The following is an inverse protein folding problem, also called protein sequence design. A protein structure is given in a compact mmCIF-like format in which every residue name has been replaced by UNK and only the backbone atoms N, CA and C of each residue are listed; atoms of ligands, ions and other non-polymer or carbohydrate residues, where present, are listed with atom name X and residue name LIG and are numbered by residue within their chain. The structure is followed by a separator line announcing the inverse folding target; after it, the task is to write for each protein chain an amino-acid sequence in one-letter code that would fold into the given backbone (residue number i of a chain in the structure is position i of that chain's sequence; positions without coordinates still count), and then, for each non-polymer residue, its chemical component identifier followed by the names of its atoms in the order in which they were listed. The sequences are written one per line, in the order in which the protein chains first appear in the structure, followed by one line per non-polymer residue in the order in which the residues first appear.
data_IF_475194475910
#
_entry.id   IF_475194475910
#
_cell.length_a   1.000
_cell.length_b   1.000
_cell.length_c   1.000
_cell.angle_alpha   90.00
_cell.angle_beta   90.00
_cell.angle_gamma   90.00
#
_symmetry.space_group_name_H-M   'P 1'
#
loop_
_entity.id
_entity.type
_entity.pdbx_description
1 polymer ?
#
# COMPACT_ATOMS: atom_id res chain seq x y z
N UNK A 1 -16.10 15.45 -32.26
CA UNK A 1 -16.61 15.09 -31.02
C UNK A 1 -15.66 15.85 -29.89
N UNK A 2 -16.01 16.34 -29.04
CA UNK A 2 -15.10 17.21 -27.91
C UNK A 2 -15.95 17.46 -26.63
N UNK A 3 -15.39 17.78 -26.11
CA UNK A 3 -16.37 18.79 -24.36
C UNK A 3 -16.15 20.24 -24.98
N UNK A 4 -16.84 21.12 -24.40
CA UNK A 4 -17.36 22.26 -24.49
C UNK A 4 -16.65 23.18 -23.44
N UNK A 5 -15.96 22.69 -23.16
CA UNK A 5 -15.31 23.31 -21.52
C UNK A 5 -13.85 22.62 -21.49
N UNK A 6 -13.13 23.26 -20.72
CA UNK A 6 -11.42 22.91 -20.20
C UNK A 6 -11.77 21.60 -19.13
N UNK A 7 -10.78 20.49 -20.00
CA UNK A 7 -10.38 19.58 -19.06
C UNK A 7 -8.97 19.81 -18.24
N UNK A 8 -9.23 18.95 -17.00
CA UNK A 8 -8.38 19.03 -16.15
C UNK A 8 -7.60 18.29 -15.47
N UNK A 9 -8.16 16.82 -16.04
CA UNK A 9 -7.79 15.81 -15.77
C UNK A 9 -8.00 14.50 -16.55
N UNK A 10 -7.40 13.86 -16.46
CA UNK A 10 -7.52 12.53 -17.87
C UNK A 10 -7.24 11.15 -16.78
N UNK A 11 -7.88 10.05 -16.64
CA UNK A 11 -7.50 8.69 -15.84
C UNK A 11 -8.12 7.15 -17.09
N UNK A 12 -7.36 6.66 -17.08
CA UNK A 12 -8.05 5.15 -17.39
C UNK A 12 -8.70 4.53 -16.21
N UNK A 13 -10.14 4.19 -16.54
CA UNK A 13 -10.86 3.59 -15.28
C UNK A 13 -11.61 2.10 -16.50
N UNK A 14 -11.64 0.70 -16.34
CA UNK A 14 -12.50 0.24 -16.46
C UNK A 14 -12.57 0.12 -18.36
N UNK A 15 -11.31 0.45 -19.06
CA UNK A 15 -10.96 0.57 -19.97
C UNK A 15 -11.35 1.35 -20.57
N UNK A 16 -12.03 1.95 -19.99
CA UNK A 16 -12.39 3.71 -20.45
C UNK A 16 -11.65 4.95 -20.34
N UNK A 17 -11.11 5.73 -21.45
CA UNK A 17 -10.64 6.85 -20.68
C UNK A 17 -11.96 7.85 -19.99
N UNK A 18 -11.28 8.16 -18.98
CA UNK A 18 -12.25 9.18 -18.11
C UNK A 18 -11.58 10.60 -18.14
N UNK A 19 -12.54 11.57 -18.76
CA UNK A 19 -12.07 13.38 -18.81
C UNK A 19 -12.94 13.49 -17.40
N UNK A 20 -12.32 15.09 -16.42
CA UNK A 20 -12.66 15.58 -15.83
C UNK A 20 -12.20 17.11 -15.61
N UNK A 21 -13.26 18.23 -15.66
CA UNK A 21 -12.72 19.61 -16.21
C UNK A 21 -14.20 20.41 -15.87
N UNK A 22 -14.39 21.45 -16.21
CA UNK A 22 -15.49 22.79 -16.58
C UNK A 22 -16.48 22.63 -17.41
N UNK A 23 -16.26 21.03 -18.33
CA UNK A 23 -17.40 21.14 -19.36
C UNK A 23 -18.88 20.74 -18.72
N UNK A 24 -19.62 20.74 -19.57
CA UNK A 24 -21.20 20.54 -19.22
C UNK A 24 -21.47 19.60 -20.80
N UNK A 25 -20.89 19.69 -21.55
CA UNK A 25 -21.56 18.96 -23.20
C UNK A 25 -20.67 18.33 -23.91
N UNK A 26 -20.82 17.42 -24.41
CA UNK A 26 -20.17 16.83 -25.98
C UNK A 26 -21.13 16.25 -26.59
N UNK A 27 -20.73 16.90 -27.66
CA UNK A 27 -21.11 16.38 -28.90
C UNK A 27 -22.95 16.65 -28.65
N UNK A 28 -23.68 17.74 -28.22
CA UNK A 28 -24.90 17.83 -28.08
C UNK A 28 -25.49 17.36 -26.61
N UNK A 29 -25.04 15.97 -26.31
CA UNK A 29 -25.43 15.46 -24.98
C UNK A 29 -24.91 16.14 -23.55
N UNK A 30 -25.60 16.42 -22.66
CA UNK A 30 -25.17 16.29 -21.03
C UNK A 30 -24.48 15.99 -19.93
N UNK A 31 -23.06 16.06 -20.01
CA UNK A 31 -22.15 15.12 -19.37
C UNK A 31 -21.74 15.46 -17.69
N UNK A 32 -21.85 17.23 -17.41
CA UNK A 32 -21.22 17.53 -16.34
C UNK A 32 -20.70 17.45 -15.73
N UNK A 33 -19.12 17.86 -16.05
CA UNK A 33 -18.01 18.33 -15.36
C UNK A 33 -17.40 16.74 -15.32
N UNK A 34 -18.02 15.88 -15.81
CA UNK A 34 -17.21 14.66 -15.75
C UNK A 34 -17.80 13.45 -17.37
N UNK A 35 -17.06 13.08 -17.74
CA UNK A 35 -17.40 12.20 -19.00
C UNK A 35 -16.56 11.09 -18.91
N UNK A 36 -17.23 9.47 -19.88
CA UNK A 36 -16.55 8.37 -20.24
C UNK A 36 -16.46 7.81 -21.19
N UNK A 37 -15.22 7.69 -21.90
CA UNK A 37 -14.65 7.01 -23.31
C UNK A 37 -14.75 5.74 -23.81
N UNK A 38 -15.33 5.69 -24.60
CA UNK A 38 -15.59 3.66 -24.56
C UNK A 38 -14.85 3.23 -25.86
N UNK A 39 -13.75 4.30 -26.60
CA UNK A 39 -12.95 4.43 -27.48
C UNK A 39 -14.03 4.42 -29.23
N UNK A 40 -15.21 5.06 -28.59
CA UNK A 40 -16.28 5.28 -29.89
C UNK A 40 -16.74 6.62 -29.53
N UNK A 41 -17.37 6.96 -28.18
CA UNK A 41 -18.37 8.04 -28.13
C UNK A 41 -18.06 8.49 -26.39
N UNK A 42 -18.50 9.50 -26.03
CA UNK A 42 -18.55 9.94 -24.99
C UNK A 42 -19.47 9.75 -23.81
N UNK A 43 -19.97 9.51 -23.13
CA UNK A 43 -20.50 8.97 -22.27
C UNK A 43 -20.75 9.80 -20.05
N UNK A 44 -22.12 10.01 -20.32
CA UNK A 44 -22.43 10.97 -18.75
C UNK A 44 -22.63 9.63 -17.96
N UNK A 45 -22.05 9.78 -16.76
CA UNK A 45 -21.76 9.55 -15.79
C UNK A 45 -23.79 9.72 -14.88
N UNK A 46 -24.21 8.85 -15.03
CA UNK A 46 -25.73 8.81 -14.69
C UNK A 46 -26.04 7.88 -13.48
N UNK A 47 -26.41 8.69 -12.29
CA UNK A 47 -26.70 8.17 -10.92
C UNK A 47 -28.29 8.48 -10.25
N UNK A 48 -29.10 7.75 -10.33
CA UNK A 48 -30.79 8.21 -9.79
C UNK A 48 -31.60 9.34 -10.85
N UNK A 49 -30.68 9.23 -12.03
CA UNK A 49 -31.93 10.33 -12.88
C UNK A 49 -30.85 11.81 -12.84
N UNK A 50 -29.74 11.88 -12.09
CA UNK A 50 -28.72 12.93 -11.87
C UNK A 50 -27.65 12.75 -13.07
N UNK A 51 -26.60 13.75 -13.29
CA UNK A 51 -25.53 13.26 -14.49
C UNK A 51 -24.66 13.98 -13.69
N UNK A 52 -23.39 13.60 -13.64
CA UNK A 52 -22.03 14.20 -13.34
C UNK A 52 -21.94 14.71 -12.06
N UNK A 53 -21.24 15.45 -12.18
CA UNK A 53 -20.78 16.33 -10.40
C UNK A 53 -21.04 17.60 -10.54
N UNK A 54 -21.54 18.48 -9.79
CA UNK A 54 -21.68 19.94 -9.55
C UNK A 54 -21.75 20.52 -8.43
N UNK A 55 -22.40 21.91 -8.36
CA UNK A 55 -22.38 22.59 -7.76
C UNK A 55 -23.82 23.66 -8.50
N UNK A 56 -24.14 24.30 -7.27
CA UNK A 56 -25.01 25.72 -7.71
C UNK A 56 -24.86 26.72 -7.82
N UNK A 57 -23.24 26.75 -7.61
CA UNK A 57 -22.46 28.10 -8.23
C UNK A 57 -21.57 27.86 -9.62
N UNK A 58 -21.18 28.69 -10.59
CA UNK A 58 -20.67 28.93 -11.48
C UNK A 58 -19.44 28.65 -11.67
N UNK A 59 -18.14 28.10 -11.94
CA UNK A 59 -17.01 28.22 -11.96
C UNK A 59 -16.19 26.92 -11.56
N UNK A 60 -16.92 25.99 -10.84
CA UNK A 60 -16.48 24.97 -10.10
C UNK A 60 -16.05 23.58 -10.89
N UNK A 61 -15.22 22.69 -10.70
CA UNK A 61 -15.43 20.94 -11.43
C UNK A 61 -14.79 19.97 -10.93
N UNK A 62 -14.08 18.99 -12.03
CA UNK A 62 -13.15 18.37 -11.35
C UNK A 62 -11.98 18.21 -11.92
N UNK A 63 -11.33 18.63 -11.28
CA UNK A 63 -10.01 18.91 -11.29
C UNK A 63 -8.74 17.82 -11.01
N UNK A 64 -9.35 16.81 -9.72
CA UNK A 64 -8.17 15.16 -10.15
C UNK A 64 -8.72 14.31 -9.94
N UNK A 65 -8.12 12.99 -10.99
CA UNK A 65 -8.93 11.66 -10.73
C UNK A 65 -8.19 10.58 -10.38
N UNK A 66 -8.24 10.28 -10.07
CA UNK A 66 -7.20 8.77 -9.28
C UNK A 66 -7.92 7.23 -9.71
N UNK A 67 -7.84 6.15 -9.40
CA UNK A 67 -8.99 5.45 -9.26
C UNK A 67 -8.03 4.03 -7.62
N UNK A 68 -8.54 4.64 -6.88
CA UNK A 68 -8.28 3.37 -5.58
C UNK A 68 -8.91 2.19 -5.31
N UNK A 69 -8.56 1.39 -4.75
CA UNK A 69 -9.32 -0.18 -5.20
C UNK A 69 -10.36 -0.06 -6.44
N UNK A 70 -9.96 -0.28 -7.36
CA UNK A 70 -10.99 -0.44 -8.11
C UNK A 70 -11.96 0.79 -8.78
N UNK A 71 -12.15 1.58 -7.04
CA UNK A 71 -13.46 2.53 -7.86
C UNK A 71 -12.48 4.09 -8.26
N UNK A 72 -13.84 4.70 -9.06
CA UNK A 72 -12.88 5.93 -9.36
C UNK A 72 -13.00 7.18 -8.26
N UNK A 73 -11.79 8.04 -7.90
CA UNK A 73 -12.16 8.77 -6.89
C UNK A 73 -12.17 10.27 -7.80
N UNK A 74 -12.64 10.99 -7.75
CA UNK A 74 -13.21 12.51 -8.63
C UNK A 74 -12.88 13.55 -7.41
N UNK A 75 -12.03 14.62 -7.15
CA UNK A 75 -11.80 15.41 -6.73
C UNK A 75 -11.68 16.68 -7.10
N UNK A 76 -12.35 17.82 -6.79
CA UNK A 76 -12.26 19.07 -6.98
C UNK A 76 -12.74 20.24 -6.10
N UNK A 77 -13.71 21.04 -7.30
CA UNK A 77 -14.53 22.10 -6.65
C UNK A 77 -16.10 21.91 -7.05
N UNK A 78 -16.73 21.01 -5.89
CA UNK A 78 -18.08 20.98 -6.05
C UNK A 78 -18.47 20.33 -4.85
N UNK A 79 -19.98 20.32 -4.86
CA UNK A 79 -20.46 20.34 -3.43
C UNK A 79 -21.62 18.85 -3.64
N UNK A 80 -21.87 18.38 -4.53
CA UNK A 80 -22.92 17.34 -5.49
C UNK A 80 -22.23 16.70 -6.33
N UNK A 81 -22.49 15.21 -6.21
CA UNK A 81 -22.45 14.04 -7.10
C UNK A 81 -23.54 13.16 -7.54
N UNK A 82 -23.93 13.06 -8.28
CA UNK A 82 -25.55 12.39 -8.91
C UNK A 82 -26.55 12.72 -8.22
N UNK A 83 -26.55 13.72 -7.64
CA UNK A 83 -27.29 14.50 -6.25
C UNK A 83 -27.48 14.39 -4.88
N UNK A 84 -26.11 13.47 -4.39
CA UNK A 84 -25.74 13.57 -3.26
C UNK A 84 -25.29 15.13 -3.07
N UNK A 85 -25.10 15.33 -1.07
CA UNK A 85 -24.21 16.28 -0.96
C UNK A 85 -22.53 15.33 -0.95
N UNK A 86 -21.54 16.14 -1.28
CA UNK A 86 -20.47 15.40 -1.17
C UNK A 86 -19.48 16.54 -0.87
N UNK A 87 -18.58 16.69 -0.16
CA UNK A 87 -17.76 17.11 0.22
C UNK A 87 -16.18 17.66 -0.61
N UNK A 88 -16.15 17.45 -1.65
CA UNK A 88 -15.36 17.69 -2.80
C UNK A 88 -14.33 16.73 -3.11
N UNK A 89 -14.64 15.43 -2.43
CA UNK A 89 -14.22 14.19 -3.03
C UNK A 89 -15.12 13.30 -3.17
N UNK A 90 -15.58 12.31 -4.23
CA UNK A 90 -16.89 11.77 -4.32
C UNK A 90 -15.98 10.17 -4.98
N UNK A 91 -16.99 8.94 -4.92
CA UNK A 91 -15.92 7.92 -5.12
C UNK A 91 -17.16 7.41 -6.54
N UNK A 92 -16.58 6.19 -7.37
CA UNK A 92 -18.19 5.95 -8.40
C UNK A 92 -17.61 4.61 -8.20
N UNK A 93 -18.99 3.54 -7.71
CA UNK A 93 -18.92 2.27 -7.74
C UNK A 93 -19.18 1.41 -9.10
N UNK A 94 -19.26 2.14 -10.25
CA UNK A 94 -19.59 1.19 -11.22
C UNK A 94 -21.52 1.74 -12.19
N UNK A 95 -22.28 2.19 -10.47
CA UNK A 95 -23.21 2.43 -10.96
C UNK A 95 -23.96 3.71 -10.26
N UNK A 96 -22.96 4.30 -9.35
CA UNK A 96 -23.86 5.17 -8.48
C UNK A 96 -22.73 5.92 -8.01
N UNK A 97 -23.31 7.64 -7.39
CA UNK A 97 -21.89 8.62 -7.08
C UNK A 97 -22.39 8.17 -5.60
N UNK A 98 -21.25 7.85 -4.60
CA UNK A 98 -20.91 7.98 -3.01
C UNK A 98 -20.10 9.33 -2.77
N UNK A 99 -20.79 10.03 -1.44
CA UNK A 99 -19.82 11.37 -0.63
C UNK A 99 -18.31 10.07 -0.45
N UNK A 100 -16.97 10.45 -0.64
CA UNK A 100 -15.92 9.91 -0.24
C UNK A 100 -15.69 10.04 1.26
N UNK A 101 -15.96 9.26 2.35
CA UNK A 101 -15.99 9.28 3.54
C UNK A 101 -16.54 11.10 3.99
N UNK A 102 -15.82 11.55 4.80
CA UNK A 102 -16.00 13.52 5.18
C UNK A 102 -15.82 14.35 3.81
N UNK A 103 -15.03 14.11 3.10
CA UNK A 103 -14.13 14.51 2.38
C UNK A 103 -12.89 15.20 3.04
N UNK A 104 -12.80 16.61 2.01
CA UNK A 104 -12.07 17.90 2.64
C UNK A 104 -12.97 19.31 2.93
N UNK A 105 -12.23 20.04 3.52
CA UNK A 105 -12.99 21.59 3.51
C UNK A 105 -12.87 22.45 2.49
N UNK A 106 -11.73 22.33 1.45
CA UNK A 106 -11.71 23.06 0.57
C UNK A 106 -11.27 22.37 -0.95
N UNK A 107 -10.36 22.98 -1.62
CA UNK A 107 -10.70 22.72 -3.37
C UNK A 107 -9.80 21.57 -3.44
N UNK A 108 -9.97 20.42 -4.00
CA UNK A 108 -9.07 19.07 -4.39
C UNK A 108 -8.01 19.99 -5.95
N UNK A 109 -7.18 19.44 -5.91
CA UNK A 109 -6.25 19.64 -7.13
C UNK A 109 -5.20 18.71 -7.64
N UNK A 110 -5.23 17.82 -6.42
CA UNK A 110 -4.06 16.55 -6.49
C UNK A 110 -4.75 15.27 -5.93
N UNK A 111 -4.90 14.42 -6.34
CA UNK A 111 -5.31 12.70 -5.88
C UNK A 111 -3.82 11.85 -6.50
N UNK A 112 -3.99 10.90 -5.83
CA UNK A 112 -2.96 9.65 -6.10
C UNK A 112 -3.30 8.85 -5.69
N UNK A 113 -2.93 7.72 -5.57
CA UNK A 113 -2.65 6.16 -4.78
C UNK A 113 -1.50 5.94 -4.71
N UNK A 114 -0.86 5.92 -3.44
CA UNK A 114 0.67 5.59 -3.15
C UNK A 114 0.73 5.03 -1.97
N UNK A 115 1.07 3.57 -1.79
CA UNK A 115 1.39 3.05 -0.76
C UNK A 115 -0.51 1.81 -0.13
N UNK A 116 -0.92 1.94 -1.22
CA UNK A 116 -2.16 1.48 -0.97
C UNK A 116 -3.22 2.37 -0.07
N UNK A 117 -2.65 3.92 0.25
CA UNK A 117 -3.10 4.59 0.86
C UNK A 117 -3.77 5.31 -0.59
N UNK A 118 -4.75 6.54 -0.35
CA UNK A 118 -5.64 7.68 -1.17
C UNK A 118 -4.66 8.84 -0.53
N UNK A 119 -3.97 9.51 -1.27
CA UNK A 119 -3.37 10.44 -1.09
C UNK A 119 -4.10 11.74 -1.75
N UNK A 120 -4.34 12.78 -0.78
CA UNK A 120 -5.05 13.94 -1.44
C UNK A 120 -4.70 15.16 -1.22
N UNK A 121 -4.31 16.28 -2.12
CA UNK A 121 -3.52 17.69 -1.79
C UNK A 121 -4.99 18.95 -2.54
N UNK A 122 -4.32 19.67 -2.19
CA UNK A 122 -5.34 21.17 -2.19
C UNK A 122 -4.69 22.36 -2.13
N UNK A 123 -6.15 23.25 -1.73
CA UNK A 123 -6.18 24.46 -0.58
C UNK A 123 -7.28 23.80 0.68
N UNK A 124 -6.64 23.23 1.52
CA UNK A 124 -7.48 23.00 2.44
C UNK A 124 -7.29 22.63 3.57
N UNK A 125 -7.90 23.22 5.12
CA UNK A 125 -7.60 23.35 6.25
C UNK A 125 -7.49 21.78 6.90
N UNK A 126 -8.42 21.24 6.52
CA UNK A 126 -9.23 20.26 7.17
C UNK A 126 -9.40 19.10 6.18
N UNK A 127 -8.77 17.90 6.70
CA UNK A 127 -9.67 16.44 6.18
C UNK A 127 -10.82 16.16 7.05
N UNK A 128 -11.84 15.21 6.77
CA UNK A 128 -12.32 15.57 7.89
C UNK A 128 -12.63 16.81 8.87
N UNK A 129 -12.43 15.90 10.02
CA UNK A 129 -12.28 16.65 11.45
C UNK A 129 -10.60 17.17 11.66
N UNK A 130 -9.95 16.50 11.01
CA UNK A 130 -8.29 16.40 11.07
C UNK A 130 -7.72 17.60 10.51
N UNK A 131 -6.81 18.90 11.28
CA UNK A 131 -6.16 19.41 10.77
C UNK A 131 -5.37 18.78 9.58
N UNK A 132 -4.91 19.16 8.13
CA UNK A 132 -4.20 18.75 7.27
C UNK A 132 -3.04 19.49 6.69
N UNK A 133 -3.57 20.96 6.96
CA UNK A 133 -2.85 21.95 5.83
C UNK A 133 -2.53 20.94 4.45
N UNK A 134 -3.81 21.23 3.83
CA UNK A 134 -3.58 21.07 1.98
C UNK A 134 -3.42 19.66 1.60
N UNK A 135 -3.02 19.06 2.63
CA UNK A 135 -2.39 17.50 2.12
C UNK A 135 -2.35 16.52 3.31
N UNK A 136 -3.27 15.31 3.23
CA UNK A 136 -3.85 14.62 3.70
C UNK A 136 -3.80 12.71 3.28
N UNK A 137 -4.10 11.89 3.66
CA UNK A 137 -4.17 10.66 3.68
C UNK A 137 -5.41 10.07 3.92
N UNK A 138 -5.76 9.04 3.13
CA UNK A 138 -7.13 8.49 3.64
C UNK A 138 -6.54 6.96 4.16
N UNK A 139 -6.44 6.73 5.38
CA UNK A 139 -6.00 5.18 6.21
C UNK A 139 -7.35 3.98 6.36
N UNK A 140 -8.48 4.39 5.69
CA UNK A 140 -9.57 3.30 5.54
C UNK A 140 -10.29 3.69 6.66
N UNK A 141 -11.39 2.96 6.87
CA UNK A 141 -12.95 3.21 7.50
C UNK A 141 -12.48 3.41 9.29
N UNK A 142 -11.08 2.95 9.55
CA UNK A 142 -11.29 2.79 11.22
C UNK A 142 -10.60 3.93 11.54
N UNK A 143 -9.65 4.67 11.03
CA UNK A 143 -8.74 5.46 11.00
C UNK A 143 -8.89 6.97 10.67
N UNK A 144 -10.09 6.88 9.49
CA UNK A 144 -10.52 8.02 9.09
C UNK A 144 -9.19 8.50 8.06
N UNK A 145 -9.38 9.98 7.47
CA UNK A 145 -8.85 11.23 7.39
C UNK A 145 -7.26 11.08 8.41
N UNK A 146 -6.18 11.48 7.68
CA UNK A 146 -4.84 11.59 8.50
C UNK A 146 -4.28 12.65 8.01
N UNK A 147 -3.53 13.87 8.80
CA UNK A 147 -2.82 14.37 8.21
C UNK A 147 -1.29 13.84 7.93
N UNK A 148 -0.68 14.45 7.23
CA UNK A 148 0.73 13.96 6.73
C UNK A 148 1.77 14.88 7.33
N UNK A 149 2.79 14.04 8.12
CA UNK A 149 3.62 14.72 8.82
C UNK A 149 4.61 15.13 8.27
N UNK A 150 5.78 16.23 7.91
CA UNK A 150 7.30 16.31 7.30
C UNK A 150 7.88 16.36 8.42
N UNK A 151 8.98 15.81 9.20
CA UNK A 151 9.67 15.89 10.30
C UNK A 151 9.21 17.25 11.61
N UNK A 152 8.31 16.75 11.82
CA UNK A 152 7.47 17.09 12.84
C UNK A 152 6.75 18.68 13.26
N UNK A 153 5.89 18.73 11.67
CA UNK A 153 4.95 19.20 11.44
C UNK A 153 4.09 19.07 10.42
N UNK A 154 2.71 19.43 10.67
CA UNK A 154 1.71 18.61 9.58
C UNK A 154 1.70 19.30 8.41
N UNK A 155 1.42 18.42 7.38
CA UNK A 155 1.12 19.36 5.99
C UNK A 155 2.26 20.27 5.25
N UNK A 156 1.87 21.31 4.63
CA UNK A 156 2.75 21.85 3.53
C UNK A 156 1.62 23.77 4.22
N UNK A 157 2.89 24.66 4.01
CA UNK A 157 2.74 26.18 3.76
C UNK A 157 2.24 26.58 2.69
N UNK A 158 1.02 25.87 2.14
CA UNK A 158 0.37 26.54 0.75
C UNK A 158 -0.08 25.42 0.38
N UNK A 159 -0.33 25.84 -1.21
CA UNK A 159 -1.41 24.82 -2.25
C UNK A 159 -0.38 23.69 -2.55
N UNK A 160 -0.89 22.12 -2.53
CA UNK A 160 -0.69 21.37 -3.35
C UNK A 160 -1.43 21.19 -4.58
N UNK A 161 -0.90 21.24 -5.95
CA UNK A 161 -1.00 20.92 -7.02
C UNK A 161 -0.99 20.07 -7.87
N UNK A 162 -0.10 18.87 -7.20
CA UNK A 162 0.27 17.93 -7.80
C UNK A 162 0.80 16.95 -6.47
N UNK A 163 0.36 15.33 -7.25
CA UNK A 163 0.85 14.44 -5.95
C UNK A 163 1.25 13.77 -6.81
N UNK A 164 2.47 12.75 -6.77
CA UNK A 164 2.88 11.82 -7.07
C UNK A 164 3.70 10.45 -6.83
N UNK A 165 3.76 9.21 -6.78
CA UNK A 165 4.43 8.52 -6.32
C UNK A 165 5.74 8.16 -7.31
N UNK A 166 7.38 8.49 -6.54
CA UNK A 166 8.26 8.00 -7.25
C UNK A 166 9.83 7.27 -6.53
N UNK A 167 9.80 6.30 -6.93
CA UNK A 167 10.85 6.11 -5.82
C UNK A 167 10.78 5.53 -4.46
N UNK A 168 9.78 4.67 -4.39
CA UNK A 168 8.74 4.59 -2.68
C UNK A 168 8.67 5.94 -1.79
N UNK A 169 8.70 7.11 -2.77
CA UNK A 169 8.38 8.55 -1.84
C UNK A 169 6.96 9.19 -2.69
N UNK A 170 6.32 9.94 -1.55
CA UNK A 170 5.14 10.74 -2.25
C UNK A 170 6.33 11.87 -2.50
N UNK A 171 5.78 12.55 -3.99
CA UNK A 171 6.33 13.78 -4.20
C UNK A 171 5.05 14.87 -4.56
N UNK A 172 5.41 15.76 -3.65
CA UNK A 172 4.15 17.05 -3.47
C UNK A 172 4.91 18.11 -4.50
N UNK A 173 3.69 18.63 -4.98
CA UNK A 173 4.60 19.92 -5.84
C UNK A 173 3.62 20.94 -5.97
N UNK A 174 3.78 21.82 -5.93
CA UNK A 174 2.67 23.36 -5.09
C UNK A 174 3.36 24.56 -5.19
N UNK A 175 2.30 25.33 -4.69
CA UNK A 175 3.04 26.85 -4.25
C UNK A 175 3.62 27.17 -2.80
N UNK A 176 3.63 26.06 -2.14
CA UNK A 176 4.12 26.23 -0.72
C UNK A 176 5.37 26.43 -0.45
N UNK A 177 6.17 27.03 0.72
CA UNK A 177 7.59 27.57 0.83
C UNK A 177 7.94 26.79 2.02
N UNK A 178 6.76 26.05 2.57
CA UNK A 178 7.25 24.62 3.85
C UNK A 178 6.93 23.44 3.82
N UNK A 179 7.17 22.57 3.96
CA UNK A 179 6.59 21.15 4.45
C UNK A 179 7.12 20.91 5.63
N UNK A 180 5.85 20.60 7.00
CA UNK A 180 6.59 20.82 8.18
C UNK A 180 7.39 21.88 8.19
N UNK A 181 8.17 21.92 9.01
CA UNK A 181 9.32 23.14 9.83
C UNK A 181 10.50 23.09 8.64
N UNK A 182 10.07 22.50 7.62
CA UNK A 182 11.41 22.24 6.52
C UNK A 182 11.03 23.13 5.44
N UNK A 183 12.10 24.07 5.33
CA UNK A 183 11.76 24.90 4.12
C UNK A 183 12.33 24.51 3.33
N UNK A 184 11.63 24.61 1.93
CA UNK A 184 10.99 23.25 0.46
C UNK A 184 10.69 24.75 -0.27
N UNK A 185 10.99 24.99 -1.95
CA UNK A 185 11.37 25.64 -2.87
C UNK A 185 9.87 25.01 -3.73
N UNK A 186 8.35 24.60 -3.21
CA UNK A 186 7.62 24.45 -3.63
C UNK A 186 7.94 22.95 -4.55
N UNK A 187 8.34 21.83 -3.88
CA UNK A 187 8.71 20.59 -4.32
C UNK A 187 9.09 20.04 -2.61
N UNK A 188 7.92 18.89 -2.44
CA UNK A 188 8.60 18.50 -1.08
C UNK A 188 8.38 16.69 -1.68
N UNK A 189 9.68 15.96 -0.69
CA UNK A 189 9.41 14.66 -1.06
C UNK A 189 9.66 14.25 0.32
N UNK A 190 8.13 13.19 0.75
CA UNK A 190 8.48 12.51 2.08
C UNK A 190 8.32 11.28 1.82
N UNK A 191 9.39 10.98 2.58
CA UNK A 191 10.47 9.71 2.03
C UNK A 191 9.15 8.44 3.02
N UNK A 192 8.87 7.38 1.31
CA UNK A 192 8.82 6.06 1.92
C UNK A 192 8.84 5.43 3.42
N UNK A 193 9.81 5.54 3.89
CA UNK A 193 9.65 5.97 5.30
C UNK A 193 8.00 6.52 6.34
N UNK A 194 7.52 6.49 5.53
CA UNK A 194 6.13 6.34 6.76
C UNK A 194 5.96 5.08 7.23
N UNK A 195 7.16 4.51 7.99
CA UNK A 195 7.18 3.02 8.51
C UNK A 195 6.05 2.47 8.42
N UNK A 196 5.78 1.40 7.40
CA UNK A 196 4.70 0.55 6.88
C UNK A 196 4.33 0.14 7.81
N UNK A 197 3.79 0.30 8.82
CA UNK A 197 2.83 -0.34 9.99
C UNK A 197 2.17 -1.13 9.55
N UNK A 198 2.10 -2.58 10.43
CA UNK A 198 1.46 -3.86 10.32
C UNK A 198 1.06 -4.42 11.64
N UNK A 199 0.60 -5.76 11.72
CA UNK A 199 0.09 -6.57 12.56
C UNK A 199 1.50 -6.80 13.15
N UNK A 200 2.05 -6.27 14.65
CA UNK A 200 3.19 -7.34 14.87
C UNK A 200 2.59 -8.02 16.08
N UNK A 201 2.82 -9.26 16.18
CA UNK A 201 2.41 -9.99 17.33
C UNK A 201 3.47 -10.38 18.11
N UNK A 202 3.08 -10.06 19.15
CA UNK A 202 3.95 -9.49 20.65
C UNK A 202 2.98 -10.38 22.23
N UNK A 203 3.90 -11.93 22.45
CA UNK A 203 3.01 -12.72 23.19
C UNK A 203 1.86 -12.51 23.08
N UNK A 204 1.29 -13.38 21.91
CA UNK A 204 -0.06 -13.38 21.42
C UNK A 204 -0.58 -11.98 21.75
N UNK A 205 -0.49 -10.68 21.49
CA UNK A 205 -1.37 -9.27 21.25
C UNK A 205 -0.68 -9.18 19.78
N UNK A 206 -1.46 -8.63 19.05
CA UNK A 206 -1.73 -7.83 18.04
C UNK A 206 -1.10 -6.18 18.29
N UNK A 207 -0.54 -6.13 17.56
CA UNK A 207 -0.16 -4.07 17.77
C UNK A 207 0.86 -3.93 16.37
N UNK A 208 0.07 -2.65 15.85
CA UNK A 208 0.55 -1.73 15.07
C UNK A 208 1.56 -1.01 15.26
N UNK A 209 2.71 -1.85 14.60
CA UNK A 209 3.77 -0.93 14.32
C UNK A 209 4.77 -1.11 13.20
N UNK A 210 6.12 -0.52 13.39
CA UNK A 210 6.65 -1.03 11.75
C UNK A 210 7.56 -2.48 12.30
N UNK A 211 8.01 -3.27 10.76
CA UNK A 211 9.03 -4.18 10.93
C UNK A 211 10.01 -4.23 11.75
N UNK A 212 10.63 -2.69 11.65
CA UNK A 212 11.99 -2.91 12.25
C UNK A 212 11.95 -2.40 14.13
N UNK A 213 10.92 -2.18 14.70
CA UNK A 213 10.11 -2.14 15.83
C UNK A 213 9.95 -3.08 16.44
N UNK A 214 8.82 -4.17 15.47
CA UNK A 214 8.63 -5.40 15.86
C UNK A 214 9.57 -6.70 16.02
N UNK A 215 10.56 -6.77 15.19
CA UNK A 215 11.87 -7.16 15.43
C UNK A 215 12.29 -7.08 15.83
N UNK A 216 13.17 -5.72 16.33
CA UNK A 216 13.45 -5.39 17.88
C UNK A 216 13.30 -5.74 18.92
N UNK A 217 12.01 -5.70 19.51
CA UNK A 217 10.83 -6.42 20.37
C UNK A 217 10.75 -7.91 20.36
N UNK A 218 11.25 -8.05 19.20
CA UNK A 218 11.17 -10.31 19.14
C UNK A 218 9.47 -10.65 18.70
N UNK A 219 9.02 -9.39 18.62
CA UNK A 219 7.74 -9.97 17.54
C UNK A 219 7.74 -10.68 16.19
N UNK A 220 6.81 -10.91 15.68
CA UNK A 220 6.34 -11.78 14.75
C UNK A 220 5.67 -10.69 13.90
N UNK A 221 6.08 -10.34 12.83
CA UNK A 221 5.82 -9.09 11.68
C UNK A 221 4.63 -9.73 10.42
N UNK A 222 3.34 -9.23 10.47
CA UNK A 222 2.43 -10.31 9.83
C UNK A 222 2.91 -9.14 8.28
N UNK A 223 3.35 -8.25 8.17
CA UNK A 223 3.59 -7.82 7.24
C UNK A 223 2.89 -6.22 6.98
N UNK A 224 3.29 -5.54 6.02
CA UNK A 224 2.64 -4.05 6.02
C UNK A 224 1.09 -4.01 5.98
N UNK A 225 0.66 -3.16 6.10
CA UNK A 225 -0.88 -2.74 6.31
C UNK A 225 -2.11 -4.48 7.10
N UNK A 226 -1.40 -4.75 7.50
CA UNK A 226 -1.89 -6.16 8.01
C UNK A 226 -2.69 -5.63 9.49
N UNK A 227 -3.63 -5.06 9.27
CA UNK A 227 -4.69 -4.87 10.45
C UNK A 227 -4.93 -6.20 11.81
N UNK A 228 -4.10 -5.60 13.65
CA UNK A 228 -4.29 -6.06 14.32
C UNK A 228 -5.24 -6.70 14.56
N UNK A 229 -6.65 -6.41 14.34
CA UNK A 229 -7.69 -6.72 14.89
C UNK A 229 -7.77 -7.62 13.81
N UNK A 230 -7.82 -8.21 12.90
CA UNK A 230 -8.12 -9.50 11.83
C UNK A 230 -6.88 -10.54 11.80
N UNK A 231 -6.09 -10.12 12.93
CA UNK A 231 -4.43 -11.02 13.04
C UNK A 231 -4.68 -11.88 14.22
N UNK A 232 -5.13 -12.96 14.17
CA UNK A 232 -5.14 -13.89 15.15
C UNK A 232 -3.85 -14.20 15.93
N UNK A 233 -3.35 -13.21 16.64
CA UNK A 233 -2.09 -14.08 17.43
C UNK A 233 -2.18 -15.04 18.23
N UNK A 234 -2.24 -16.52 17.73
CA UNK A 234 -2.22 -17.87 17.99
C UNK A 234 -1.49 -18.06 16.85
N UNK A 235 -0.40 -18.29 17.59
CA UNK A 235 0.57 -19.25 17.28
C UNK A 235 1.71 -19.73 18.15
N UNK A 236 2.30 -20.58 18.98
CA UNK A 236 3.95 -20.64 19.53
C UNK A 236 4.74 -20.63 17.93
N UNK A 237 5.77 -19.85 18.03
CA UNK A 237 6.64 -19.85 16.70
C UNK A 237 6.71 -21.30 15.66
N UNK A 238 6.31 -20.89 14.38
CA UNK A 238 6.26 -22.30 13.89
C UNK A 238 7.58 -22.86 13.92
N UNK A 239 7.58 -24.43 14.45
CA UNK A 239 8.65 -25.19 14.54
C UNK A 239 8.66 -25.94 13.29
N UNK A 240 9.54 -26.94 13.08
CA UNK A 240 10.03 -27.58 11.34
C UNK A 240 11.18 -28.43 12.49
N UNK A 241 11.68 -29.10 11.90
CA UNK A 241 12.39 -30.17 11.75
C UNK A 241 13.75 -29.71 12.20
N UNK A 242 14.75 -29.60 13.28
CA UNK A 242 15.68 -29.76 13.70
C UNK A 242 16.60 -30.88 13.77
N UNK A 243 17.72 -31.06 12.80
CA UNK A 243 18.54 -32.25 12.74
C UNK A 243 20.07 -31.56 13.46
N UNK A 244 19.94 -32.00 15.12
CA UNK A 244 21.14 -32.34 15.98
C UNK A 244 22.14 -32.73 15.23
N UNK A 245 23.60 -32.29 16.07
CA UNK A 245 24.85 -32.85 15.32
C UNK A 245 25.10 -34.21 16.32
N UNK A 246 24.21 -34.60 17.26
CA UNK A 246 23.96 -36.14 17.29
C UNK A 246 23.23 -37.04 16.60
N UNK A 247 22.26 -36.47 15.53
CA UNK A 247 21.94 -37.56 14.36
C UNK A 247 20.27 -37.92 15.15
N UNK A 248 19.32 -36.74 15.91
CA UNK A 248 18.59 -36.75 16.32
C UNK A 248 17.52 -35.36 15.67
N UNK A 249 16.31 -35.83 15.35
CA UNK A 249 15.59 -34.76 14.95
C UNK A 249 14.85 -34.76 16.13
N UNK A 250 14.47 -33.07 16.08
CA UNK A 250 13.67 -32.28 17.31
C UNK A 250 12.96 -31.38 16.47
N UNK A 251 11.62 -30.82 16.91
CA UNK A 251 10.79 -29.60 16.28
C UNK A 251 11.06 -28.53 17.30
N UNK A 252 11.77 -28.12 16.67
CA UNK A 252 12.49 -26.74 17.23
C UNK A 252 11.35 -25.65 16.16
N UNK A 253 12.07 -24.33 17.27
CA UNK A 253 11.56 -22.73 16.53
C UNK A 253 13.01 -22.77 15.09
N UNK A 254 13.04 -22.08 14.39
CA UNK A 254 14.49 -21.86 13.62
C UNK A 254 15.60 -21.53 14.56
N UNK A 255 15.09 -20.71 15.08
CA UNK A 255 16.01 -19.62 16.46
C UNK A 255 16.54 -20.33 17.22
N UNK A 256 15.61 -21.16 17.97
CA UNK A 256 16.26 -22.67 18.96
C UNK A 256 17.14 -23.64 18.30
N UNK A 257 16.59 -24.06 16.72
CA UNK A 257 17.59 -24.58 16.14
C UNK A 257 18.85 -24.62 15.78
N UNK A 258 19.39 -23.05 15.41
CA UNK A 258 20.48 -22.59 15.07
C UNK A 258 21.17 -22.03 16.64
N UNK A 259 20.77 -22.05 17.60
CA UNK A 259 21.18 -21.95 18.82
C UNK A 259 21.55 -22.81 19.43
N UNK A 260 21.28 -24.33 19.32
CA UNK A 260 21.75 -25.51 19.99
C UNK A 260 22.66 -25.76 18.78
N UNK A 261 23.17 -25.33 17.38
CA UNK A 261 24.28 -26.02 16.45
C UNK A 261 23.58 -26.99 15.80
N UNK A 262 22.07 -27.31 15.86
CA UNK A 262 21.15 -28.04 14.29
C UNK A 262 21.36 -27.18 13.32
N UNK A 263 20.70 -28.16 12.03
CA UNK A 263 20.74 -27.99 10.49
C UNK A 263 18.95 -27.75 10.50
N UNK A 264 18.12 -26.77 10.42
CA UNK A 264 16.92 -26.62 10.46
C UNK A 264 16.25 -26.75 9.08
N UNK A 265 15.14 -27.25 8.80
CA UNK A 265 14.71 -28.04 7.88
C UNK A 265 13.57 -27.21 6.73
N UNK A 266 13.01 -26.13 8.07
CA UNK A 266 11.80 -25.16 7.35
C UNK A 266 10.53 -25.90 8.20
N UNK A 267 9.81 -24.15 8.28
CA UNK A 267 8.75 -24.51 8.95
C UNK A 267 7.62 -25.47 8.89
N UNK A 268 7.08 -26.32 9.52
CA UNK A 268 6.21 -27.38 9.21
C UNK A 268 6.70 -28.81 8.95
N UNK A 269 8.12 -28.64 8.58
CA UNK A 269 8.84 -29.97 8.43
C UNK A 269 8.71 -30.54 9.48
N UNK A 270 8.21 -32.03 8.95
CA UNK A 270 8.11 -32.92 10.53
C UNK A 270 9.73 -34.06 10.14
N UNK A 271 10.20 -34.24 11.78
CA UNK A 271 11.26 -35.21 11.49
C UNK A 271 11.27 -36.75 11.15
N UNK A 272 10.02 -37.08 10.60
CA UNK A 272 9.81 -38.09 10.13
C UNK A 272 9.90 -37.72 8.63
N UNK A 273 10.28 -36.99 7.96
CA UNK A 273 10.66 -35.94 6.65
C UNK A 273 12.03 -35.77 6.32
N UNK A 274 12.09 -35.21 7.50
CA UNK A 274 13.71 -34.43 7.11
C UNK A 274 14.56 -35.60 7.61
N UNK A 275 15.29 -35.81 6.48
CA UNK A 275 16.73 -36.69 6.14
C UNK A 275 17.45 -36.41 7.20
N UNK A 276 17.67 -36.73 8.47
CA UNK A 276 18.72 -35.86 9.41
C UNK A 276 20.09 -37.28 10.03
N UNK A 277 20.66 -37.68 8.32
CA UNK A 277 21.59 -38.74 8.73
C UNK A 277 22.77 -37.94 8.96
N UNK A 278 23.33 -38.74 9.97
CA UNK A 278 24.91 -38.20 10.38
C UNK A 278 25.78 -38.48 9.60
N UNK A 279 26.18 -38.10 8.94
CA UNK A 279 27.92 -37.64 8.17
C UNK A 279 28.87 -38.67 9.40
N UNK A 280 28.85 -39.93 8.78
CA UNK A 280 29.55 -40.66 9.68
C UNK A 280 30.78 -40.50 9.10
N UNK A 281 31.94 -40.07 9.77
CA UNK A 281 33.12 -39.78 9.27
C UNK A 281 33.97 -40.81 8.50
N UNK A 282 33.71 -42.23 8.75
CA UNK A 282 34.29 -43.20 8.46
C UNK A 282 32.97 -43.49 6.51
N UNK A 283 32.18 -43.00 6.49
CA UNK A 283 31.69 -43.38 5.08
C UNK A 283 32.32 -42.00 4.39
N UNK A 284 33.23 -43.18 3.42
CA UNK A 284 33.91 -42.66 2.31
C UNK A 284 33.36 -42.49 0.97
N UNK A 285 32.03 -43.30 0.88
CA UNK A 285 31.47 -43.69 -0.44
C UNK A 285 29.88 -42.96 -0.33
N UNK A 286 29.46 -42.60 0.55
CA UNK A 286 28.14 -41.97 1.04
C UNK A 286 26.82 -42.91 1.07
N UNK A 287 27.22 -43.67 1.28
CA UNK A 287 25.87 -45.01 1.33
C UNK A 287 25.25 -45.26 2.63
N UNK A 288 26.08 -44.52 3.64
CA UNK A 288 25.06 -44.15 5.26
C UNK A 288 25.69 -45.58 5.57
N UNK A 289 26.54 -46.61 5.43
CA UNK A 289 27.38 -47.43 6.06
C UNK A 289 28.74 -47.84 6.32
N UNK A 290 29.45 -47.41 7.76
CA UNK A 290 31.17 -47.44 7.93
C UNK A 290 31.17 -48.88 7.27
N UNK A 291 32.12 -49.15 6.56
CA UNK A 291 31.98 -51.00 6.10
C UNK A 291 33.91 -50.78 5.07
N UNK A 292 34.10 -52.41 4.75
CA UNK A 292 35.37 -52.02 4.27
C UNK A 292 35.22 -51.68 2.40
N UNK A 293 34.01 -51.39 2.39
CA UNK A 293 33.52 -50.48 0.74
C UNK A 293 34.31 -49.03 1.07
N UNK A 294 34.59 -48.02 2.05
CA UNK A 294 34.81 -47.18 2.46
C UNK A 294 36.01 -47.22 2.76
N UNK A 295 37.21 -47.95 3.03
CA UNK A 295 38.44 -48.73 3.05
C UNK A 295 38.89 -48.86 1.86
N UNK A 296 38.49 -49.35 0.60
CA UNK A 296 38.38 -49.27 -0.83
C UNK A 296 38.97 -48.11 -0.69
N UNK A 297 37.97 -47.00 -0.64
CA UNK A 297 37.79 -45.39 -1.35
C UNK A 297 38.69 -45.07 -1.36
N UNK A 298 39.22 -44.90 0.37
CA UNK A 298 40.73 -44.19 0.87
C UNK A 298 41.66 -44.93 0.02
N UNK A 299 41.78 -46.25 -0.38
CA UNK A 299 42.83 -47.26 -1.01
C UNK A 299 42.93 -46.94 -2.33
N UNK A 300 41.99 -46.38 -2.51
CA UNK A 300 41.67 -45.86 -4.34
C UNK A 300 42.80 -44.67 -4.48
N UNK A 301 42.10 -43.44 -3.72
CA UNK A 301 42.93 -42.47 -3.93
C UNK A 301 44.43 -42.37 -3.21
N UNK A 302 44.86 -43.52 -3.03
CA UNK A 302 46.47 -43.65 -2.15
C UNK A 302 47.76 -43.80 -3.57
N UNK A 303 48.28 -42.63 -3.65
CA UNK A 303 49.40 -42.18 -4.43
C UNK A 303 49.90 -41.15 -4.91
N UNK A 304 50.46 -40.75 -5.38
CA UNK A 304 51.52 -39.35 -5.72
C UNK A 304 50.23 -38.50 -6.48
N UNK A 305 49.98 -37.71 -5.76
CA UNK A 305 49.61 -36.18 -6.53
C UNK A 305 50.61 -35.52 -7.89
N UNK A 306 50.03 -35.18 -8.79
CA UNK A 306 50.61 -34.81 -10.00
C UNK A 306 51.47 -33.29 -9.31
#
# INVERSE_FOLDING_TARGET
MGVDGTVFALTEWNDDLIAGGEFTTTGGQTVNRIARWDGSAWHPFNSGGQIGVGDSNFGFGVRALTVWNGELIVGGDFNTAGGQTVNRIACWDGSAWHPFASGVSGIVWALTEWNGELMVGGNFPTAGDQSANNIARWTGPLWGWQAINFDGEIGVAGQVNSLTGWNQNLIAGGTFETAGDQTVNRIARLDGCLSAVGACCINGVAMEITESECLAVGGFYQGDFTDPGQVTCSQSEPTGACCLSSGDCVSLTESSCLATGGTYHGDDVNCSEANCVQPCIGDLNGDGVVNVFDLLELLSAWGTCP
#
